data_IF_089467052167
#
_entry.id   IF_089467052167
#
_cell.length_a   1.000
_cell.length_b   1.000
_cell.length_c   1.000
_cell.angle_alpha   90.00
_cell.angle_beta   90.00
_cell.angle_gamma   90.00
#
_symmetry.space_group_name_H-M   'P 1'
#
loop_
_entity.id
_entity.type
_entity.pdbx_description
1 polymer ?
#
# COMPACT_ATOMS: atom_id res chain seq x y z
N UNK A 1 -34.30 6.95 7.42
CA UNK A 1 -33.25 6.99 7.64
C UNK A 1 -32.43 8.05 7.92
N UNK A 2 -31.80 8.10 8.95
CA UNK A 2 -30.91 9.61 9.30
C UNK A 2 -29.42 9.70 8.46
N UNK A 3 -29.40 10.42 7.76
CA UNK A 3 -28.36 10.39 7.13
C UNK A 3 -26.88 10.95 8.03
N UNK A 4 -26.07 9.67 8.60
CA UNK A 4 -24.60 10.09 9.35
C UNK A 4 -23.80 11.09 8.31
N UNK A 5 -23.84 12.07 8.39
CA UNK A 5 -22.98 13.26 7.91
C UNK A 5 -21.55 12.93 8.20
N UNK A 6 -21.27 12.85 9.25
CA UNK A 6 -19.53 12.51 9.72
C UNK A 6 -19.13 11.79 8.78
N UNK A 7 -19.69 10.40 8.90
CA UNK A 7 -19.74 9.33 7.86
C UNK A 7 -19.39 9.49 6.86
N UNK A 8 -20.33 9.63 6.20
CA UNK A 8 -20.30 10.31 4.71
C UNK A 8 -19.29 10.91 4.27
N UNK A 9 -19.04 12.25 4.94
CA UNK A 9 -17.77 12.93 4.65
C UNK A 9 -16.48 12.26 4.46
N UNK A 10 -16.56 11.19 5.72
CA UNK A 10 -15.15 10.41 6.05
C UNK A 10 -14.66 9.90 4.57
N UNK A 11 -16.25 9.15 4.48
CA UNK A 11 -16.20 7.59 3.18
C UNK A 11 -15.44 8.58 1.94
N UNK A 12 -16.44 9.88 1.82
CA UNK A 12 -15.68 10.56 0.38
C UNK A 12 -14.36 11.34 0.29
N UNK A 13 -13.41 10.95 1.42
CA UNK A 13 -12.07 11.91 1.69
C UNK A 13 -11.69 11.46 0.21
N UNK A 14 -11.05 12.01 -0.85
CA UNK A 14 -10.15 11.38 -1.52
C UNK A 14 -8.33 11.83 -1.67
N UNK A 15 -8.56 12.24 -0.24
CA UNK A 15 -7.06 12.51 0.08
C UNK A 15 -6.77 11.59 1.25
N UNK A 16 -7.17 10.16 1.23
CA UNK A 16 -7.32 8.95 2.43
C UNK A 16 -7.26 8.20 1.39
N UNK A 17 -6.48 7.07 1.29
CA UNK A 17 -6.05 5.48 0.63
C UNK A 17 -7.57 4.72 1.69
N UNK A 18 -7.89 3.86 1.04
CA UNK A 18 -8.81 2.81 1.89
C UNK A 18 -7.76 1.52 2.28
N UNK A 19 -8.08 1.34 3.71
CA UNK A 19 -7.59 0.60 4.51
C UNK A 19 -7.77 -0.90 4.44
N UNK A 20 -7.95 -1.64 3.86
CA UNK A 20 -8.08 -3.29 3.55
C UNK A 20 -8.52 -3.66 4.83
N UNK A 21 -7.67 -3.76 5.86
CA UNK A 21 -8.15 -4.27 7.13
C UNK A 21 -8.88 -3.91 7.60
N UNK A 22 -9.87 -2.58 7.32
CA UNK A 22 -11.05 -1.96 8.12
C UNK A 22 -12.17 -2.61 7.34
N UNK A 23 -13.24 -3.50 7.95
CA UNK A 23 -14.22 -3.97 7.09
C UNK A 23 -15.30 -3.17 7.16
N UNK A 24 -15.14 -1.64 7.46
CA UNK A 24 -15.91 -0.89 7.07
C UNK A 24 -15.74 0.02 5.58
N UNK A 25 -14.42 -0.16 5.74
CA UNK A 25 -13.31 0.62 4.43
C UNK A 25 -13.69 -0.55 3.38
N UNK A 26 -13.25 -2.23 3.21
CA UNK A 26 -13.74 -2.36 2.21
C UNK A 26 -14.66 -2.63 1.38
N UNK A 27 -16.05 -2.38 1.88
CA UNK A 27 -17.11 -2.00 1.32
C UNK A 27 -17.24 -1.11 0.47
N UNK A 28 -15.97 0.05 0.39
CA UNK A 28 -16.13 1.32 -0.19
C UNK A 28 -15.27 1.58 -1.59
N UNK A 29 -14.46 -0.69 -1.53
CA UNK A 29 -13.52 -0.65 -2.50
C UNK A 29 -14.35 -0.91 -3.78
N UNK A 30 -13.90 -0.76 -4.74
CA UNK A 30 -14.68 -1.02 -6.64
C UNK A 30 -13.39 -0.95 -6.99
N UNK A 31 -13.39 -2.66 -7.51
CA UNK A 31 -12.66 -3.13 -8.45
C UNK A 31 -12.54 -2.50 -10.05
N UNK A 32 -11.77 -1.63 -10.41
CA UNK A 32 -11.57 -1.14 -11.59
C UNK A 32 -10.73 -1.51 -12.73
N UNK A 33 -10.23 -3.02 -12.41
CA UNK A 33 -9.92 -3.29 -13.21
C UNK A 33 -10.33 -4.24 -14.76
N UNK A 34 -11.51 -4.02 -14.79
CA UNK A 34 -12.35 -4.09 -16.18
C UNK A 34 -12.09 -3.01 -16.93
N UNK A 35 -12.28 -1.65 -16.52
CA UNK A 35 -11.97 -0.98 -17.22
C UNK A 35 -10.39 0.06 -17.45
N UNK A 36 -9.96 -0.72 -16.33
CA UNK A 36 -8.04 -0.17 -16.96
C UNK A 36 -7.33 -0.99 -17.78
N UNK A 37 -8.22 -2.70 -17.93
CA UNK A 37 -7.29 -3.43 -18.69
C UNK A 37 -6.42 -4.01 -18.27
N UNK A 38 -5.97 -3.51 -17.30
CA UNK A 38 -5.38 -4.93 -16.43
C UNK A 38 -5.16 -5.15 -14.74
N UNK A 39 -4.65 -6.36 -14.05
CA UNK A 39 -4.44 -6.56 -12.61
C UNK A 39 -3.46 -6.26 -12.11
N UNK A 40 -2.77 -5.12 -12.32
CA UNK A 40 -1.54 -5.31 -11.57
C UNK A 40 -1.12 -5.43 -10.81
N UNK A 41 -2.12 -5.35 -9.60
CA UNK A 41 -1.42 -5.38 -8.15
C UNK A 41 -1.71 -7.37 -8.12
N UNK A 42 -2.58 -8.59 -8.82
CA UNK A 42 -2.34 -9.27 -8.91
C UNK A 42 -0.94 -9.94 -9.74
N UNK A 43 -0.76 -9.07 -10.70
CA UNK A 43 0.82 -9.19 -11.14
C UNK A 43 1.92 -8.92 -10.44
N UNK A 44 1.65 -8.02 -9.44
CA UNK A 44 3.07 -7.66 -8.28
C UNK A 44 2.49 -8.64 -7.26
N UNK A 45 2.27 -9.31 -7.02
CA UNK A 45 1.42 -10.33 -5.78
C UNK A 45 2.22 -11.55 -6.51
N UNK A 46 1.82 -12.02 -7.65
CA UNK A 46 2.32 -13.61 -8.95
C UNK A 46 3.42 -13.48 -8.78
N UNK A 47 4.38 -11.86 -8.83
CA UNK A 47 5.84 -12.08 -8.83
C UNK A 47 6.63 -12.37 -7.38
N UNK A 48 5.99 -11.41 -6.65
CA UNK A 48 6.94 -11.96 -5.01
C UNK A 48 6.28 -13.36 -4.91
N UNK A 49 5.52 -13.62 -4.65
CA UNK A 49 4.67 -15.05 -3.94
C UNK A 49 5.10 -16.28 -5.07
N UNK A 50 5.01 -16.14 -6.74
CA UNK A 50 5.37 -17.35 -7.28
C UNK A 50 6.29 -17.52 -8.06
N UNK A 51 6.58 -16.50 -8.88
CA UNK A 51 7.39 -16.30 -9.70
C UNK A 51 9.03 -16.30 -9.25
N UNK A 52 9.26 -15.50 -8.35
CA UNK A 52 10.55 -15.27 -7.41
C UNK A 52 10.54 -15.27 -6.34
N UNK A 53 10.21 -16.65 -5.50
CA UNK A 53 9.45 -16.77 -4.30
C UNK A 53 11.16 -16.42 -3.29
N UNK A 54 12.03 -16.90 -4.18
CA UNK A 54 13.33 -16.97 -3.08
C UNK A 54 14.18 -15.96 -3.93
N UNK A 55 14.07 -14.85 -4.91
CA UNK A 55 14.98 -13.68 -5.42
C UNK A 55 14.37 -12.67 -4.89
N UNK A 56 14.77 -11.56 -4.68
CA UNK A 56 14.52 -9.94 -4.82
C UNK A 56 14.23 -9.45 -5.53
N UNK A 57 13.02 -9.25 -5.93
CA UNK A 57 12.40 -8.24 -6.90
C UNK A 57 12.20 -6.68 -6.79
N UNK A 58 11.93 -5.61 -7.40
CA UNK A 58 12.20 -4.53 -7.31
C UNK A 58 10.61 -4.45 -8.48
N UNK A 59 9.79 -3.54 -8.12
CA UNK A 59 8.67 -3.43 -8.85
C UNK A 59 8.47 -1.85 -9.03
N UNK A 60 7.47 -1.32 -10.26
CA UNK A 60 7.33 0.43 -10.08
C UNK A 60 6.27 0.52 -10.33
N UNK A 61 5.82 0.85 -9.44
CA UNK A 61 3.47 1.21 -9.63
C UNK A 61 3.44 2.44 -9.74
N UNK A 62 3.35 3.32 -11.20
CA UNK A 62 3.11 4.29 -11.37
C UNK A 62 2.06 4.84 -11.69
N UNK A 63 1.19 6.04 -11.71
CA UNK A 63 -0.06 6.25 -12.10
C UNK A 63 -0.18 7.82 -11.90
N UNK A 64 -1.26 8.74 -12.05
CA UNK A 64 -1.91 10.25 -12.01
C UNK A 64 -2.10 10.02 -10.37
N UNK A 65 -1.46 11.40 -9.78
CA UNK A 65 -2.39 11.71 -8.27
C UNK A 65 -3.76 10.93 -7.85
N UNK A 66 -4.30 10.70 -7.20
CA UNK A 66 -5.52 10.43 -6.50
C UNK A 66 -6.15 9.81 -7.96
N UNK A 67 -5.55 8.45 -8.52
CA UNK A 67 -5.39 7.53 -9.41
C UNK A 67 -6.09 5.74 -8.22
N UNK A 68 -5.87 5.87 -6.96
CA UNK A 68 -5.69 4.81 -6.36
C UNK A 68 -4.77 3.99 -6.25
N UNK A 69 -3.56 4.59 -6.04
CA UNK A 69 -2.56 3.70 -6.65
C UNK A 69 -2.14 3.15 -4.22
N UNK A 70 -1.94 4.04 -3.56
CA UNK A 70 -1.80 3.71 -2.12
C UNK A 70 -2.98 2.72 -2.10
N UNK A 71 -4.04 2.94 -2.48
CA UNK A 71 -5.11 2.05 -2.06
C UNK A 71 -4.66 0.78 -2.49
N UNK A 72 -4.26 0.21 -4.18
CA UNK A 72 -4.09 -0.76 -4.57
C UNK A 72 -2.92 -1.47 -3.61
N UNK A 73 -1.68 -0.81 -3.38
CA UNK A 73 -0.95 -1.06 -2.48
C UNK A 73 -1.13 -1.78 -0.88
N UNK A 74 -1.49 -0.94 -0.94
CA UNK A 74 -3.02 -0.78 1.01
C UNK A 74 -3.66 -2.81 0.94
N UNK A 75 -3.98 -2.73 -0.50
CA UNK A 75 -4.96 -4.07 -1.21
C UNK A 75 -3.66 -5.16 -0.81
N UNK A 76 -2.45 -4.64 -1.99
CA UNK A 76 -1.82 -5.91 -1.90
C UNK A 76 -0.89 -6.32 -0.66
N UNK A 77 -0.25 -5.43 0.46
CA UNK A 77 -0.30 -5.63 1.47
C UNK A 77 -1.04 -6.71 2.34
N UNK A 78 -1.97 -5.97 2.53
CA UNK A 78 -3.06 -7.34 2.98
C UNK A 78 -3.18 -8.83 2.24
N UNK A 79 -3.28 -8.43 1.20
CA UNK A 79 -3.35 -9.84 0.26
C UNK A 79 -1.92 -10.61 1.08
N UNK A 80 -0.55 -10.29 0.84
CA UNK A 80 0.80 -10.54 1.09
C UNK A 80 0.55 -10.89 2.70
N UNK A 81 0.30 -10.30 3.71
CA UNK A 81 0.36 -10.10 4.69
C UNK A 81 -0.57 -12.18 5.54
N UNK A 82 -1.64 -11.93 4.64
CA UNK A 82 -2.69 -13.38 4.55
C UNK A 82 -1.79 -14.26 4.34
N UNK A 83 -0.98 -14.51 3.06
CA UNK A 83 0.32 -15.36 2.95
C UNK A 83 1.33 -14.92 3.66
N UNK A 84 1.31 -14.86 5.21
CA UNK A 84 2.44 -14.71 5.86
C UNK A 84 3.64 -13.84 5.66
N UNK A 85 3.33 -13.46 5.07
CA UNK A 85 4.87 -12.24 4.69
C UNK A 85 4.76 -10.91 5.56
N UNK A 86 6.07 -10.50 6.02
CA UNK A 86 6.26 -9.57 6.62
C UNK A 86 6.32 -8.25 5.52
N UNK A 87 5.36 -7.39 6.03
CA UNK A 87 5.47 -6.33 4.48
C UNK A 87 5.55 -5.01 5.65
N UNK A 88 6.62 -4.27 5.32
CA UNK A 88 6.91 -2.98 5.69
C UNK A 88 6.36 -2.40 4.78
N UNK A 89 5.72 -1.11 5.04
CA UNK A 89 4.59 0.18 4.51
C UNK A 89 4.78 1.18 5.09
N UNK A 90 5.67 2.33 4.31
CA UNK A 90 5.70 3.52 4.45
C UNK A 90 5.94 4.05 3.90
N UNK A 91 4.83 5.71 3.88
CA UNK A 91 4.70 6.64 2.51
C UNK A 91 6.19 7.52 2.52
N UNK A 92 6.84 7.74 1.69
CA UNK A 92 8.14 8.51 1.48
C UNK A 92 7.77 9.84 2.06
N UNK A 93 6.83 11.27 2.10
CA UNK A 93 6.04 11.85 2.29
C UNK A 93 6.47 11.98 3.56
N UNK A 94 6.29 11.43 4.58
CA UNK A 94 6.14 11.59 6.00
C UNK A 94 7.70 11.18 6.74
N UNK A 95 8.57 10.62 6.14
CA UNK A 95 9.70 10.22 6.16
C UNK A 95 10.95 10.92 5.70
N UNK A 96 10.76 11.67 4.51
CA UNK A 96 11.69 12.30 3.96
C UNK A 96 10.81 13.44 3.73
N UNK A 97 12.39 14.65 3.35
CA UNK A 97 12.09 15.96 2.46
C UNK A 97 12.37 15.90 1.24
N UNK A 98 10.77 15.90 0.57
CA UNK A 98 11.07 15.79 -1.22
C UNK A 98 11.22 16.80 -1.18
N UNK A 99 11.99 17.74 -0.77
CA UNK A 99 12.40 19.00 -1.40
C UNK A 99 14.29 18.92 -1.72
N UNK A 100 14.67 18.00 -0.63
CA UNK A 100 16.20 17.85 -0.40
C UNK A 100 16.35 16.14 -0.15
N UNK A 101 16.07 15.76 -0.97
CA UNK A 101 16.14 13.81 -0.73
C UNK A 101 17.81 13.39 -1.70
N UNK A 102 18.35 12.56 -0.70
CA UNK A 102 19.66 12.21 -1.44
C UNK A 102 18.98 10.60 -1.52
N UNK A 103 19.84 10.00 -1.76
CA UNK A 103 19.97 8.59 -2.33
C UNK A 103 20.47 7.78 -0.90
N UNK A 104 21.02 8.38 -0.32
CA UNK A 104 21.19 7.94 1.27
C UNK A 104 20.60 7.93 2.36
N UNK A 105 19.51 8.97 1.81
CA UNK A 105 18.53 9.15 3.25
C UNK A 105 16.75 8.43 2.77
N UNK A 106 16.99 7.87 1.26
CA UNK A 106 16.11 6.41 0.82
C UNK A 106 16.44 5.64 1.17
N UNK A 107 17.80 5.00 1.59
CA UNK A 107 18.36 3.93 1.97
C UNK A 107 18.40 3.70 3.48
N UNK A 108 18.37 5.56 4.27
CA UNK A 108 18.57 4.48 5.28
C UNK A 108 17.70 4.84 5.95
N UNK A 109 16.28 5.74 5.63
CA UNK A 109 14.05 5.38 5.89
C UNK A 109 14.05 3.88 5.46
N UNK A 110 14.71 3.29 4.61
CA UNK A 110 14.27 2.02 4.21
C UNK A 110 15.19 1.17 5.61
N UNK A 111 15.91 0.98 6.19
CA UNK A 111 16.43 0.70 6.91
C UNK A 111 16.28 0.75 8.04
N UNK A 112 15.89 1.75 8.31
CA UNK A 112 15.25 2.74 9.79
C UNK A 112 13.89 2.02 9.85
N UNK A 113 12.65 1.88 8.70
CA UNK A 113 11.46 1.61 8.79
C UNK A 113 11.31 -0.24 9.22
N UNK A 114 12.63 -0.85 8.22
CA UNK A 114 12.61 -2.14 8.35
C UNK A 114 12.66 -2.91 9.64
N UNK A 115 13.94 -2.20 10.43
CA UNK A 115 14.56 -2.11 11.52
C UNK A 115 13.44 -2.46 12.73
N UNK A 116 12.69 -0.84 12.65
CA UNK A 116 11.56 -0.68 13.88
C UNK A 116 10.40 -1.64 13.56
N UNK A 117 10.28 -2.09 12.25
CA UNK A 117 9.10 -3.10 11.79
C UNK A 117 9.56 -4.50 12.96
N UNK A 118 10.63 -5.04 12.31
CA UNK A 118 11.09 -6.05 13.16
C UNK A 118 11.01 -6.51 14.09
N UNK A 119 11.22 -5.41 14.65
CA UNK A 119 11.19 -5.14 16.81
C UNK A 119 10.04 -5.59 17.10
N UNK A 120 8.92 -5.06 16.21
CA UNK A 120 7.65 -5.06 16.91
C UNK A 120 7.09 -6.76 17.14
N UNK A 121 8.20 -7.12 15.95
CA UNK A 121 7.69 -8.77 15.88
C UNK A 121 8.18 -10.12 16.68
N UNK A 122 9.07 -9.16 17.59
CA UNK A 122 9.94 -9.94 18.48
C UNK A 122 10.64 -11.30 17.75
N UNK A 123 11.28 -11.34 16.91
CA UNK A 123 12.07 -12.61 16.40
C UNK A 123 13.07 -12.57 17.09
#
# INVERSE_FOLDING_TARGET
>A
MVLDLPRFYKACNPSKPLSMGDVNEIKYYIDFSPVRGNKIIESLKRTITLISPDEPTCQLFTGHIGCGKSTELLRLKAELEQQKFHVVYFESSQDLDMADVDLSDILLSIAGQVSESLEKIKI
#
